data_IF_098760115992
#
_entry.id   IF_098760115992
#
_cell.length_a   1.000
_cell.length_b   1.000
_cell.length_c   1.000
_cell.angle_alpha   90.00
_cell.angle_beta   90.00
_cell.angle_gamma   90.00
#
_symmetry.space_group_name_H-M   'P 1'
#
loop_
_entity.id
_entity.type
_entity.pdbx_description
1 polymer ?
#
# COMPACT_ATOMS: atom_id res chain seq x y z
N UNK A 1 20.80 -71.03 25.86
CA UNK A 1 20.57 -69.78 24.63
C UNK A 1 19.61 -69.07 24.63
N UNK A 2 19.31 -68.03 25.27
CA UNK A 2 18.33 -67.24 25.20
C UNK A 2 18.45 -65.89 24.47
N UNK A 3 17.82 -65.85 23.39
CA UNK A 3 17.60 -64.73 22.01
C UNK A 3 17.46 -63.60 22.44
N UNK A 4 17.96 -62.55 22.79
CA UNK A 4 17.61 -60.96 23.44
C UNK A 4 16.85 -60.87 21.68
N UNK A 5 15.66 -60.42 21.67
CA UNK A 5 14.88 -59.44 20.84
C UNK A 5 15.04 -58.12 21.25
N UNK A 6 15.98 -57.14 20.08
CA UNK A 6 16.43 -55.89 20.14
C UNK A 6 15.08 -55.20 19.57
N UNK A 7 14.20 -54.33 20.41
CA UNK A 7 12.57 -53.58 19.68
C UNK A 7 13.59 -51.91 19.71
N UNK A 8 13.72 -51.96 18.24
CA UNK A 8 14.01 -50.42 17.61
C UNK A 8 12.80 -49.94 17.52
N UNK A 9 13.09 -48.78 18.59
CA UNK A 9 11.82 -47.65 18.71
C UNK A 9 12.38 -46.56 17.20
N UNK A 10 11.45 -46.97 16.15
CA UNK A 10 11.85 -45.59 15.29
C UNK A 10 11.20 -44.54 15.78
N UNK A 11 11.91 -43.66 16.08
CA UNK A 11 10.89 -41.71 16.13
C UNK A 11 10.32 -41.26 14.81
N UNK A 12 9.44 -41.30 14.49
CA UNK A 12 9.68 -40.44 13.55
C UNK A 12 9.44 -38.99 13.70
N UNK A 13 10.25 -38.40 12.73
CA UNK A 13 10.51 -37.10 13.21
C UNK A 13 9.37 -36.04 12.64
N UNK A 14 8.35 -35.86 13.31
CA UNK A 14 7.78 -35.11 13.05
C UNK A 14 7.90 -33.59 13.16
N UNK A 15 8.59 -33.06 11.47
CA UNK A 15 8.88 -31.99 10.95
C UNK A 15 7.63 -30.52 11.25
N UNK A 16 8.36 -29.94 12.21
CA UNK A 16 7.09 -28.84 13.16
C UNK A 16 7.55 -27.89 11.25
N UNK A 17 6.22 -27.93 10.28
CA UNK A 17 6.50 -26.57 9.59
C UNK A 17 5.71 -25.57 9.99
N UNK A 18 6.66 -24.93 10.02
CA UNK A 18 6.30 -23.39 10.40
C UNK A 18 5.40 -22.51 9.85
N UNK A 19 4.39 -22.59 10.42
CA UNK A 19 2.84 -21.95 9.39
C UNK A 19 3.23 -20.53 9.14
N UNK A 20 3.50 -20.40 7.42
CA UNK A 20 3.74 -19.14 7.04
C UNK A 20 2.50 -18.76 7.32
N UNK A 21 2.97 -17.40 7.70
CA UNK A 21 1.67 -16.03 8.11
C UNK A 21 1.32 -15.91 6.50
N UNK A 22 0.01 -15.57 7.21
CA UNK A 22 -0.59 -15.11 5.45
C UNK A 22 -0.27 -14.07 5.09
N UNK A 23 -0.48 -13.94 4.17
CA UNK A 23 -0.23 -12.52 3.31
C UNK A 23 -0.73 -11.06 3.18
N UNK A 24 -0.19 -9.70 4.29
CA UNK A 24 -1.09 -8.89 5.05
C UNK A 24 -0.13 -7.86 4.29
N UNK A 25 -0.22 -6.59 4.89
CA UNK A 25 0.18 -5.45 4.18
C UNK A 25 0.93 -4.89 4.90
N UNK A 26 2.73 -4.47 4.44
CA UNK A 26 3.76 -4.16 5.07
C UNK A 26 3.73 -2.56 4.78
N UNK A 27 3.68 -1.98 5.91
CA UNK A 27 4.26 -0.57 5.58
C UNK A 27 5.41 0.07 6.12
N UNK A 28 6.41 0.76 5.87
CA UNK A 28 8.05 1.23 6.40
C UNK A 28 8.47 1.87 5.72
N UNK A 29 9.59 2.00 6.33
CA UNK A 29 10.96 2.86 5.81
C UNK A 29 11.59 1.51 5.66
N UNK A 30 12.13 1.95 3.86
CA UNK A 30 13.14 0.92 3.38
C UNK A 30 14.49 1.47 2.97
N UNK A 31 15.33 0.85 3.17
CA UNK A 31 16.80 1.43 2.72
C UNK A 31 17.44 -0.20 2.01
N UNK A 32 18.70 0.32 1.53
CA UNK A 32 19.28 -0.62 0.58
C UNK A 32 20.31 -0.86 1.58
N UNK A 33 20.56 -2.31 1.88
CA UNK A 33 21.90 -3.14 2.43
C UNK A 33 22.78 -3.51 1.63
N UNK A 34 23.96 -3.85 1.77
CA UNK A 34 24.44 -4.94 1.25
C UNK A 34 24.07 -6.60 0.55
N UNK A 35 22.93 -6.60 1.47
CA UNK A 35 22.10 -8.49 1.22
C UNK A 35 20.60 -7.97 0.91
N UNK A 36 20.65 -6.80 0.44
CA UNK A 36 19.09 -5.93 -0.19
C UNK A 36 18.46 -5.39 0.24
N UNK A 37 17.40 -4.52 0.57
CA UNK A 37 16.15 -3.98 1.29
C UNK A 37 16.28 -4.49 2.46
N UNK A 38 16.32 -3.36 3.26
CA UNK A 38 15.95 -3.89 4.44
C UNK A 38 14.54 -2.83 5.04
N UNK A 39 13.96 -3.21 5.99
CA UNK A 39 12.66 -2.65 6.28
C UNK A 39 12.43 -2.41 7.57
N UNK A 40 11.88 -0.83 7.86
CA UNK A 40 11.41 -0.84 9.35
C UNK A 40 10.17 -1.20 8.96
N UNK A 41 9.23 -1.79 9.66
CA UNK A 41 7.50 -1.73 10.11
C UNK A 41 7.32 -0.63 10.80
N UNK A 42 6.59 0.68 10.58
CA UNK A 42 6.02 1.36 10.68
C UNK A 42 5.57 0.75 12.50
N UNK A 43 5.93 1.98 13.24
CA UNK A 43 5.57 1.72 14.79
C UNK A 43 5.51 0.26 15.48
N UNK A 44 6.63 -0.64 15.22
CA UNK A 44 7.34 -1.41 15.57
C UNK A 44 8.72 -2.07 15.88
N UNK A 45 9.56 -0.57 15.81
CA UNK A 45 11.01 -1.00 16.29
C UNK A 45 11.81 -2.00 15.46
N UNK A 46 11.10 -3.32 14.93
CA UNK A 46 11.57 -3.92 14.49
C UNK A 46 12.61 -3.78 13.01
N UNK A 47 13.42 -4.52 12.42
CA UNK A 47 14.18 -4.33 11.38
C UNK A 47 14.03 -5.76 10.82
N UNK A 48 13.49 -6.05 9.41
CA UNK A 48 13.13 -6.77 8.93
C UNK A 48 13.89 -7.06 7.03
N UNK A 49 14.26 -8.19 6.87
CA UNK A 49 15.09 -8.66 5.26
C UNK A 49 13.87 -8.67 4.32
N UNK A 50 14.09 -7.53 3.45
CA UNK A 50 12.83 -8.08 2.43
C UNK A 50 13.52 -8.55 0.97
N UNK A 51 12.87 -9.94 0.57
CA UNK A 51 13.38 -10.56 -0.25
C UNK A 51 12.15 -10.29 -1.32
N UNK A 52 12.57 -9.81 -2.40
CA UNK A 52 11.78 -9.13 -3.68
C UNK A 52 11.46 -10.15 -4.75
N UNK A 53 10.62 -10.60 -4.25
CA UNK A 53 9.51 -11.64 -4.77
C UNK A 53 8.39 -11.21 -5.68
N UNK A 54 8.13 -9.22 -6.20
CA UNK A 54 7.60 -8.61 -6.90
C UNK A 54 7.78 -9.48 -8.06
N UNK A 55 6.60 -8.90 -8.66
CA UNK A 55 6.58 -8.78 -10.87
C UNK A 55 7.91 -8.04 -11.44
N UNK A 56 9.07 -9.15 -11.63
CA UNK A 56 10.45 -8.58 -12.43
C UNK A 56 11.11 -8.07 -11.31
N UNK A 57 11.49 -8.11 -10.24
CA UNK A 57 11.54 -7.83 -8.82
C UNK A 57 12.23 -6.32 -8.88
N UNK A 58 10.53 -5.69 -9.05
CA UNK A 58 11.07 -4.05 -9.22
C UNK A 58 11.29 -3.14 -8.28
N UNK A 59 11.54 -3.89 -6.69
CA UNK A 59 11.84 -2.73 -5.70
C UNK A 59 13.24 -1.64 -5.33
N UNK A 60 14.06 -3.13 -5.67
CA UNK A 60 15.82 -2.58 -5.82
C UNK A 60 15.94 -1.01 -6.68
N UNK A 61 14.90 -1.45 -7.99
CA UNK A 61 15.34 -0.38 -9.14
C UNK A 61 14.32 0.71 -9.04
N UNK A 62 13.02 0.70 -7.85
CA UNK A 62 11.76 1.77 -7.59
C UNK A 62 13.41 2.62 -6.82
N UNK A 63 13.33 1.77 -5.79
CA UNK A 63 14.95 2.47 -4.53
C UNK A 63 15.41 2.90 -5.18
N UNK A 64 16.21 2.24 -5.97
CA UNK A 64 17.71 3.76 -6.44
C UNK A 64 16.99 4.72 -7.62
N UNK A 65 15.90 4.61 -8.49
CA UNK A 65 14.94 5.82 -9.04
C UNK A 65 14.25 6.61 -8.08
N UNK A 66 14.05 6.32 -6.86
CA UNK A 66 13.80 7.43 -5.59
C UNK A 66 14.69 8.32 -4.73
N UNK A 67 15.48 7.22 -4.60
CA UNK A 67 16.69 7.85 -3.42
C UNK A 67 17.66 8.98 -4.26
N UNK A 68 17.69 8.79 -6.09
CA UNK A 68 18.42 9.22 -6.36
C UNK A 68 20.55 8.63 -5.79
N UNK A 69 20.46 8.84 -4.55
CA UNK A 69 21.48 8.50 -3.89
C UNK A 69 21.45 7.13 -2.85
N UNK A 70 22.50 6.25 -2.48
CA UNK A 70 22.00 4.83 -1.84
C UNK A 70 21.91 6.21 -0.24
N UNK A 71 21.06 4.90 0.67
CA UNK A 71 21.68 5.35 2.03
C UNK A 71 20.46 6.28 2.62
N UNK A 72 19.21 6.80 1.47
CA UNK A 72 18.06 7.64 2.45
C UNK A 72 17.00 6.57 2.65
N UNK A 73 16.20 6.66 3.53
CA UNK A 73 15.60 5.60 3.93
C UNK A 73 14.41 6.40 2.84
N UNK A 74 13.02 5.67 2.41
CA UNK A 74 12.03 5.93 1.44
C UNK A 74 10.70 5.02 1.92
N UNK A 75 9.38 5.52 1.95
CA UNK A 75 8.39 4.73 2.57
C UNK A 75 7.77 3.91 1.53
N UNK A 76 7.71 2.75 1.31
CA UNK A 76 7.12 1.46 0.74
C UNK A 76 5.12 1.30 1.91
N UNK A 77 4.67 0.30 0.61
CA UNK A 77 3.81 0.08 1.18
C UNK A 77 3.69 -0.87 0.12
N UNK A 78 3.66 -2.55 0.70
CA UNK A 78 3.54 -3.92 -0.21
C UNK A 78 2.82 -5.28 0.48
N UNK A 79 1.98 -5.97 -0.12
CA UNK A 79 1.65 -7.24 0.29
C UNK A 79 3.11 -8.41 0.37
N UNK A 80 2.95 -8.80 1.63
CA UNK A 80 3.73 -9.79 1.48
C UNK A 80 3.61 -11.26 2.65
N UNK A 81 4.45 -11.99 2.97
CA UNK A 81 4.13 -13.43 4.03
C UNK A 81 5.28 -13.07 4.44
N UNK A 82 5.49 -13.09 5.94
CA UNK A 82 6.59 -12.96 6.71
C UNK A 82 7.07 -14.20 7.31
N UNK A 83 8.21 -14.94 7.26
CA UNK A 83 8.92 -15.75 8.26
C UNK A 83 9.65 -15.46 9.30
N UNK A 84 9.84 -15.48 10.44
CA UNK A 84 10.75 -14.70 11.10
C UNK A 84 11.40 -13.20 10.79
N UNK A 85 12.27 -12.97 10.37
CA UNK A 85 13.18 -11.63 10.37
C UNK A 85 12.87 -11.41 8.68
N UNK A 86 12.32 -12.34 8.17
CA UNK A 86 12.08 -12.19 6.44
C UNK A 86 10.84 -11.57 6.04
N UNK A 87 10.95 -10.85 5.15
CA UNK A 87 9.47 -10.71 4.35
C UNK A 87 9.39 -11.03 3.30
N UNK A 88 9.11 -11.80 2.93
CA UNK A 88 8.58 -11.88 0.85
C UNK A 88 7.72 -11.28 0.63
N UNK A 89 8.34 -10.46 -0.16
CA UNK A 89 7.28 -8.95 -0.75
C UNK A 89 6.66 -9.28 -2.38
N UNK A 90 5.20 -9.64 -2.56
CA UNK A 90 5.16 -9.62 -3.96
C UNK A 90 4.07 -9.50 -4.85
N UNK A 91 3.98 -8.17 -3.81
CA UNK A 91 3.05 -6.51 -4.68
C UNK A 91 3.40 -5.87 -3.79
N UNK A 92 4.00 -4.67 -4.55
CA UNK A 92 3.88 -3.19 -4.09
C UNK A 92 2.93 -2.52 -4.57
N UNK A 93 2.44 -1.54 -3.34
CA UNK A 93 1.13 -0.80 -3.47
C UNK A 93 1.41 0.41 -3.56
N UNK A 94 2.66 1.28 -3.13
CA UNK A 94 2.91 2.52 -3.41
C UNK A 94 4.65 2.36 -2.50
N UNK A 95 5.23 3.42 -3.43
CA UNK A 95 6.50 3.93 -2.82
C UNK A 95 6.74 5.73 -3.00
N UNK A 96 7.68 5.94 -2.10
CA UNK A 96 7.96 7.70 -2.82
C UNK A 96 9.11 7.87 -1.86
N UNK A 97 9.78 8.86 -1.70
CA UNK A 97 11.33 9.21 -0.85
C UNK A 97 10.42 10.33 0.23
N UNK A 98 9.91 11.44 -0.53
CA UNK A 98 8.86 12.30 0.51
C UNK A 98 7.10 12.42 0.47
N UNK A 99 7.28 12.59 1.55
CA UNK A 99 5.81 12.54 1.96
C UNK A 99 5.25 12.47 3.50
N UNK A 100 3.90 11.81 4.09
CA UNK A 100 3.80 11.87 5.23
C UNK A 100 4.44 10.14 6.32
N UNK A 101 4.68 9.62 4.87
CA UNK A 101 5.31 7.94 5.33
C UNK A 101 4.30 7.53 6.58
N UNK A 102 4.82 7.02 7.66
CA UNK A 102 4.88 6.23 8.92
C UNK A 102 3.67 7.43 9.73
N UNK A 103 4.17 8.46 9.57
CA UNK A 103 2.44 9.75 10.40
C UNK A 103 1.11 9.90 9.44
N UNK A 104 1.18 8.81 8.49
CA UNK A 104 0.03 8.72 7.88
C UNK A 104 -1.08 8.19 8.38
N UNK A 105 -2.24 8.88 8.90
CA UNK A 105 -3.38 8.70 9.41
C UNK A 105 -4.41 7.85 8.55
N UNK A 106 -4.69 6.91 8.65
CA UNK A 106 -5.63 5.94 7.54
C UNK A 106 -7.06 5.28 8.20
N UNK A 107 -7.09 5.35 9.18
CA UNK A 107 -7.97 4.42 10.10
C UNK A 107 -9.44 4.53 9.57
N UNK A 108 -9.61 5.44 8.74
CA UNK A 108 -11.13 5.60 8.82
C UNK A 108 -11.14 6.23 7.28
N UNK A 109 -10.09 5.95 6.34
CA UNK A 109 -10.05 6.09 5.05
C UNK A 109 -10.33 5.37 4.45
N UNK A 110 -11.20 4.89 3.19
CA UNK A 110 -10.94 3.60 2.45
C UNK A 110 -10.38 3.85 1.35
N UNK A 111 -10.33 4.60 0.90
CA UNK A 111 -9.30 5.53 -0.47
C UNK A 111 -8.61 7.01 0.02
N UNK A 112 -7.56 7.13 -0.50
CA UNK A 112 -6.78 8.43 -0.89
C UNK A 112 -6.19 8.47 -1.71
N UNK A 113 -6.42 9.61 -2.86
CA UNK A 113 -6.40 10.31 -3.59
C UNK A 113 -5.71 11.40 -3.87
N UNK A 114 -4.79 11.62 -4.62
CA UNK A 114 -4.09 12.68 -5.03
C UNK A 114 -3.71 13.45 -6.34
N UNK A 115 -4.06 14.74 -7.05
CA UNK A 115 -3.08 15.73 -8.32
C UNK A 115 -2.77 16.38 -7.85
N UNK A 116 -2.11 16.90 -9.08
CA UNK A 116 -0.88 18.08 -9.33
C UNK A 116 -1.32 19.33 -9.69
N UNK A 117 -1.69 18.79 -10.82
CA UNK A 117 -2.47 19.99 -12.16
C UNK A 117 -3.84 20.15 -12.47
N UNK A 118 -4.60 20.70 -11.71
CA UNK A 118 -4.50 21.29 -10.55
C UNK A 118 -4.41 20.41 -9.53
N UNK A 119 -3.78 21.25 -8.02
CA UNK A 119 -3.46 20.82 -6.87
C UNK A 119 -4.84 19.81 -6.59
N UNK A 120 -4.90 18.64 -5.94
CA UNK A 120 -6.15 18.51 -5.32
C UNK A 120 -6.22 17.47 -4.44
N UNK A 121 -6.84 17.09 -3.33
CA UNK A 121 -6.82 16.01 -2.54
C UNK A 121 -8.29 15.28 -2.28
N UNK A 122 -8.37 14.27 -1.83
CA UNK A 122 -9.69 13.52 -1.76
C UNK A 122 -9.49 12.31 -0.85
N UNK A 123 -10.20 12.30 -0.19
CA UNK A 123 -10.39 10.74 0.80
C UNK A 123 -11.76 10.49 0.93
N UNK A 124 -11.72 9.58 0.71
CA UNK A 124 -12.96 8.84 0.64
C UNK A 124 -13.05 8.15 2.19
N UNK A 125 -13.58 8.36 2.83
CA UNK A 125 -14.02 7.76 4.43
C UNK A 125 -15.36 7.16 4.53
N UNK A 126 -15.16 6.48 5.63
CA UNK A 126 -16.83 5.40 5.93
C UNK A 126 -17.62 6.73 6.25
N UNK A 127 -17.49 8.39 6.81
CA UNK A 127 -18.34 8.86 7.02
C UNK A 127 -18.83 10.18 5.72
N UNK A 128 -18.05 9.74 4.82
CA UNK A 128 -18.12 11.08 3.89
C UNK A 128 -17.22 10.72 2.52
N UNK A 129 -17.23 11.25 1.45
CA UNK A 129 -15.99 11.82 0.78
C UNK A 129 -15.61 13.17 0.57
N UNK A 130 -14.33 13.21 1.18
CA UNK A 130 -13.88 14.53 1.59
C UNK A 130 -12.91 15.32 0.49
N UNK A 131 -13.51 16.26 -0.34
CA UNK A 131 -12.18 16.65 -1.55
C UNK A 131 -12.16 18.42 -1.02
N UNK A 132 -10.57 18.69 -0.56
CA UNK A 132 -9.67 19.38 -0.81
C UNK A 132 -9.05 20.08 -1.70
N UNK A 133 -9.02 21.38 -2.42
CA UNK A 133 -8.43 21.87 -3.12
C UNK A 133 -7.67 23.42 -2.61
N UNK A 134 -6.66 24.30 -3.18
CA UNK A 134 -6.20 24.84 -2.92
C UNK A 134 -6.95 26.16 -2.70
N UNK A 135 -7.43 27.01 -1.58
CA UNK A 135 -8.03 28.46 -2.01
C UNK A 135 -9.41 27.44 -1.69
N UNK A 136 -9.79 26.27 -1.26
CA UNK A 136 -10.98 26.30 -1.06
C UNK A 136 -11.35 25.59 0.47
N UNK A 137 -11.81 26.24 1.65
CA UNK A 137 -11.85 25.71 3.02
C UNK A 137 -13.50 26.35 3.49
N UNK A 138 -14.08 24.86 4.17
CA UNK A 138 -13.57 24.11 4.63
C UNK A 138 -13.63 23.31 3.31
N UNK A 139 -12.91 21.75 3.12
CA UNK A 139 -13.39 20.76 2.69
C UNK A 139 -14.79 20.61 1.85
N UNK A 140 -14.49 20.37 0.46
CA UNK A 140 -15.88 20.08 0.57
C UNK A 140 -16.68 18.49 0.69
N UNK A 141 -17.57 18.29 1.31
CA UNK A 141 -18.31 17.18 1.52
C UNK A 141 -19.43 16.42 0.78
N UNK A 142 -18.90 15.27 0.10
CA UNK A 142 -20.19 14.70 -0.74
C UNK A 142 -20.55 13.43 0.36
N UNK A 143 -21.80 12.89 0.72
CA UNK A 143 -21.95 11.78 0.91
C UNK A 143 -21.38 10.43 0.88
N UNK A 144 -21.21 9.93 2.46
CA UNK A 144 -20.79 8.58 2.43
C UNK A 144 -21.53 7.81 1.15
N UNK A 145 -20.52 7.18 0.59
CA UNK A 145 -21.01 5.43 -0.02
C UNK A 145 -19.94 4.78 -0.52
N UNK A 146 -20.13 3.30 -0.72
CA UNK A 146 -19.13 2.36 -0.87
C UNK A 146 -18.89 2.83 -2.14
N UNK A 147 -17.20 2.35 -2.51
CA UNK A 147 -16.59 2.04 -4.07
C UNK A 147 -17.30 1.24 -4.84
N UNK A 148 -18.08 1.20 -5.48
CA UNK A 148 -18.98 0.38 -6.15
C UNK A 148 -17.81 -0.65 -7.34
N UNK A 149 -17.59 -1.77 -7.00
CA UNK A 149 -17.10 -2.18 -8.44
C UNK A 149 -17.97 -2.32 -9.08
N UNK A 150 -17.10 -1.78 -10.71
CA UNK A 150 -17.61 -1.76 -12.04
C UNK A 150 -16.67 -2.36 -12.78
N UNK A 151 -16.77 -4.10 -13.74
CA UNK A 151 -15.67 -4.02 -14.11
C UNK A 151 -14.24 -4.51 -13.44
N UNK A 152 -12.87 -3.68 -14.13
CA UNK A 152 -12.16 -3.57 -13.40
C UNK A 152 -12.02 -2.32 -12.94
N UNK A 153 -13.25 -1.54 -12.69
CA UNK A 153 -12.94 -0.18 -11.97
C UNK A 153 -13.72 0.14 -10.45
N UNK A 154 -13.22 0.89 -9.95
CA UNK A 154 -13.90 1.15 -8.52
C UNK A 154 -14.44 2.22 -8.76
N UNK A 155 -15.83 2.47 -8.63
CA UNK A 155 -16.40 3.88 -8.94
C UNK A 155 -17.05 4.25 -7.19
N UNK A 156 -17.38 5.90 -7.99
CA UNK A 156 -18.23 6.72 -7.03
C UNK A 156 -19.09 7.60 -7.72
N UNK A 157 -19.87 7.99 -6.96
CA UNK A 157 -20.51 8.83 -7.55
C UNK A 157 -22.16 9.78 -6.71
N UNK A 158 -21.35 10.82 -6.14
CA UNK A 158 -21.91 11.71 -4.86
C UNK A 158 -22.68 13.08 -5.15
N UNK A 159 -23.49 13.71 -5.01
CA UNK A 159 -24.06 15.12 -5.26
C UNK A 159 -23.97 16.03 -3.55
N UNK A 160 -23.79 16.91 -4.04
CA UNK A 160 -23.27 17.90 -2.59
C UNK A 160 -23.72 19.23 -3.29
N UNK A 161 -25.19 19.97 -2.92
CA UNK A 161 -25.88 20.98 -3.69
C UNK A 161 -26.08 21.16 -5.24
N UNK A 162 -25.50 21.86 -5.64
CA UNK A 162 -25.15 21.51 -6.95
C UNK A 162 -24.48 20.79 -7.51
N UNK A 163 -23.10 20.51 -6.81
CA UNK A 163 -21.63 19.67 -7.35
C UNK A 163 -22.55 18.29 -7.34
N UNK A 164 -21.39 17.82 -8.39
CA UNK A 164 -21.49 16.24 -8.62
C UNK A 164 -19.83 15.58 -8.75
N UNK A 165 -19.78 14.80 -7.84
CA UNK A 165 -18.09 14.66 -7.55
C UNK A 165 -18.69 12.98 -8.28
N UNK A 166 -17.89 12.93 -9.73
CA UNK A 166 -17.73 11.18 -10.03
C UNK A 166 -16.49 10.95 -9.62
N UNK A 167 -16.01 9.35 -9.42
CA UNK A 167 -14.59 9.27 -8.99
C UNK A 167 -14.58 7.62 -10.14
N UNK A 168 -13.75 6.94 -10.58
CA UNK A 168 -13.18 6.20 -10.95
C UNK A 168 -11.46 5.77 -10.53
N UNK A 169 -11.26 4.84 -10.52
CA UNK A 169 -10.16 4.21 -9.82
C UNK A 169 -9.98 2.78 -10.50
N UNK A 170 -8.69 2.69 -10.99
CA UNK A 170 -8.26 2.00 -11.65
C UNK A 170 -6.73 1.08 -11.05
N UNK A 171 -6.73 -0.30 -11.03
CA UNK A 171 -5.35 -1.03 -11.19
C UNK A 171 -4.46 -0.50 -12.06
N UNK A 172 -4.02 0.79 -12.24
CA UNK A 172 -2.99 1.26 -13.11
C UNK A 172 -1.60 1.83 -12.76
N UNK A 173 -0.32 1.74 -13.38
CA UNK A 173 0.63 2.45 -12.57
C UNK A 173 0.26 3.74 -12.44
N UNK A 174 0.76 5.19 -11.22
CA UNK A 174 0.26 6.25 -11.79
C UNK A 174 1.72 6.80 -10.46
N UNK A 175 2.56 7.93 -11.53
CA UNK A 175 3.85 8.74 -10.87
C UNK A 175 2.89 9.68 -10.77
N UNK A 176 3.03 10.54 -9.35
CA UNK A 176 3.21 11.41 -8.63
C UNK A 176 3.85 12.69 -9.53
N UNK A 177 3.31 13.40 -10.08
CA UNK A 177 4.27 14.47 -10.96
C UNK A 177 4.99 15.17 -10.49
N UNK A 178 5.26 15.62 -8.75
CA UNK A 178 6.04 16.44 -7.97
C UNK A 178 7.22 15.63 -7.44
N UNK A 179 6.59 14.61 -7.03
CA UNK A 179 7.69 13.51 -6.06
C UNK A 179 8.10 12.64 -6.89
N UNK A 180 7.64 12.62 -7.47
CA UNK A 180 7.78 11.12 -8.58
C UNK A 180 7.81 9.87 -7.71
N UNK A 181 6.88 10.12 -6.76
CA UNK A 181 5.96 8.96 -5.98
C UNK A 181 5.43 7.93 -6.77
N UNK A 182 5.54 6.75 -6.51
CA UNK A 182 5.02 5.33 -7.54
C UNK A 182 3.58 4.82 -6.43
N UNK A 183 2.56 4.72 -7.62
CA UNK A 183 1.35 4.46 -6.79
C UNK A 183 0.93 3.26 -8.10
N UNK A 184 0.11 2.34 -7.50
CA UNK A 184 -0.50 1.11 -8.05
C UNK A 184 -1.96 1.09 -8.47
N UNK A 185 -2.22 2.72 -7.74
CA UNK A 185 -3.87 3.32 -8.18
C UNK A 185 -3.65 4.27 -8.78
N UNK A 186 -4.37 4.92 -10.19
CA UNK A 186 -4.74 5.67 -10.78
C UNK A 186 -6.28 6.25 -10.68
N UNK A 187 -6.54 7.42 -10.54
CA UNK A 187 -7.92 7.79 -10.30
C UNK A 187 -8.20 8.91 -11.15
N UNK A 188 -9.54 9.03 -11.98
CA UNK A 188 -10.17 9.95 -12.49
C UNK A 188 -11.20 9.89 -12.02
N UNK A 189 -11.45 11.71 -11.68
CA UNK A 189 -12.49 12.76 -10.97
C UNK A 189 -12.93 13.51 -12.05
N UNK A 190 -14.56 13.36 -12.03
CA UNK A 190 -15.03 14.33 -12.71
C UNK A 190 -16.24 15.11 -12.43
N UNK A 191 -15.69 16.56 -12.03
CA UNK A 191 -16.25 17.33 -11.09
C UNK A 191 -17.03 18.76 -12.00
N UNK A 192 -18.57 19.00 -11.37
CA UNK A 192 -18.97 19.86 -12.83
C UNK A 192 -18.19 20.14 -13.81
N UNK A 193 -18.69 18.98 -14.49
CA UNK A 193 -18.09 18.75 -16.22
C UNK A 193 -16.43 19.11 -16.23
N UNK A 194 -15.96 19.04 -14.88
CA UNK A 194 -13.86 19.38 -14.91
C UNK A 194 -13.77 17.91 -14.95
N UNK A 195 -12.43 17.16 -15.55
CA UNK A 195 -11.73 16.09 -15.48
C UNK A 195 -10.55 16.55 -14.56
N UNK A 196 -9.94 15.55 -13.68
CA UNK A 196 -8.73 15.69 -13.17
C UNK A 196 -8.68 14.09 -13.05
N UNK A 197 -7.12 14.17 -13.00
CA UNK A 197 -6.49 13.10 -13.04
C UNK A 197 -5.50 13.21 -11.62
N UNK A 198 -5.43 11.24 -11.28
CA UNK A 198 -4.13 11.69 -9.97
C UNK A 198 -3.96 10.16 -9.24
N UNK A 199 -3.15 10.20 -8.33
CA UNK A 199 -2.55 9.15 -8.07
C UNK A 199 -3.57 8.79 -6.85
N UNK A 200 -3.77 7.00 -6.55
CA UNK A 200 -5.12 7.01 -4.95
C UNK A 200 -4.03 5.58 -4.78
N UNK A 201 -4.19 5.47 -3.63
CA UNK A 201 -3.52 3.69 -2.65
C UNK A 201 -5.10 3.99 -1.31
N UNK A 202 -5.24 2.37 -1.61
CA UNK A 202 -5.91 2.02 0.01
C UNK A 202 -5.29 2.48 0.95
N UNK A 203 -6.37 3.19 2.00
CA UNK A 203 -6.02 3.36 3.65
C UNK A 203 -6.48 1.95 4.32
N UNK A 204 -6.64 2.04 5.75
CA UNK A 204 -6.90 0.83 6.47
C UNK A 204 -7.99 1.09 6.54
N UNK A 205 -9.31 1.30 6.26
CA UNK A 205 -10.62 0.72 6.27
C UNK A 205 -10.77 -0.29 5.81
N UNK A 206 -11.58 -1.28 6.48
CA UNK A 206 -11.90 -2.51 5.60
C UNK A 206 -10.58 -3.44 5.25
N UNK A 207 -9.73 -3.33 5.93
CA UNK A 207 -8.15 -3.98 5.11
C UNK A 207 -7.42 -4.66 6.32
N UNK A 208 -7.44 -5.97 5.82
CA UNK A 208 -6.72 -6.61 6.90
C UNK A 208 -5.46 -6.40 7.42
N UNK A 209 -5.11 -6.22 8.62
CA UNK A 209 -4.13 -5.76 9.16
C UNK A 209 -2.68 -6.88 9.67
#
# INVERSE_FOLDING_TARGET
MLKRSLLVLLLAGGGISQAQEPARVFRGNFIASAKGLMMSPCRSGERLIVEDATPQRQLETLYRELTQRPGRAIFMELTGSRNGRMVRATRLHRAYAEGPGCREDLDAVQLRANGTEPFWHLDARRDAVLMRRPGTEPAERFPAAVLERRGSEWVYEGASGQSVLRLAVREAACRDAMTGGHYTLSVSIERDGRKLAGCAYWGDYERPR
#
